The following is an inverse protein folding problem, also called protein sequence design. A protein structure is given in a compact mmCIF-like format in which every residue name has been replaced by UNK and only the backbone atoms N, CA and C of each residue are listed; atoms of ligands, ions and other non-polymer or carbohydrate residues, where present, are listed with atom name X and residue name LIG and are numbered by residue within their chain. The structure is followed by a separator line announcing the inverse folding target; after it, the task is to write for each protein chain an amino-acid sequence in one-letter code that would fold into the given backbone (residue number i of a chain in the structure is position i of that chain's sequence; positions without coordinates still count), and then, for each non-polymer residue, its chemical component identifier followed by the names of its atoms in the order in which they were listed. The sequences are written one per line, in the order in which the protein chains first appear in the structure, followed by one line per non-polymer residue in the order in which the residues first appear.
data_IF_122952872342
#
_entry.id   IF_122952872342
#
_cell.length_a   1.000
_cell.length_b   1.000
_cell.length_c   1.000
_cell.angle_alpha   90.00
_cell.angle_beta   90.00
_cell.angle_gamma   90.00
#
_symmetry.space_group_name_H-M   'P 1'
#
loop_
_entity.id
_entity.type
_entity.pdbx_description
1 polymer ?
#
# COMPACT_ATOMS: atom_id res chain seq x y z
N UNK A 1 -0.01 41.16 -11.16
CA UNK A 1 -0.02 41.10 -9.23
C UNK A 1 1.47 40.19 -9.50
N UNK A 2 2.27 41.70 -8.99
CA UNK A 2 3.71 41.16 -8.30
C UNK A 2 4.14 40.12 -7.30
N UNK A 3 4.37 38.41 -8.08
CA UNK A 3 4.32 37.57 -6.69
C UNK A 3 5.92 38.11 -5.93
N UNK A 4 5.42 38.48 -4.85
CA UNK A 4 6.89 38.49 -4.54
C UNK A 4 7.54 37.71 -4.00
N UNK A 5 8.76 37.65 -4.18
CA UNK A 5 9.66 37.17 -3.90
C UNK A 5 9.98 35.98 -2.58
N UNK A 6 9.48 35.30 -1.90
CA UNK A 6 8.97 34.75 -1.06
C UNK A 6 10.36 33.58 -0.59
N UNK A 7 11.08 34.00 -0.29
CA UNK A 7 12.10 33.19 0.16
C UNK A 7 11.17 31.63 0.88
N UNK A 8 10.83 30.90 0.03
CA UNK A 8 10.12 29.85 0.19
C UNK A 8 11.60 28.54 0.53
N UNK A 9 11.87 27.75 1.82
CA UNK A 9 12.65 26.75 2.10
C UNK A 9 11.59 25.49 2.95
N UNK A 10 12.62 24.38 2.14
CA UNK A 10 11.93 23.10 2.00
C UNK A 10 12.74 22.11 2.65
N UNK A 11 12.67 22.03 4.00
CA UNK A 11 13.19 20.95 4.69
C UNK A 11 13.23 19.41 4.43
N UNK A 12 14.68 18.64 3.22
CA UNK A 12 14.02 17.43 2.98
C UNK A 12 13.83 16.59 2.31
N UNK A 13 14.62 16.40 1.18
CA UNK A 13 14.31 16.25 0.01
C UNK A 13 14.04 14.46 -0.20
N UNK A 14 13.07 14.18 0.64
CA UNK A 14 12.64 13.09 0.60
C UNK A 14 11.18 13.27 -1.04
N UNK A 15 10.28 12.28 -0.91
CA UNK A 15 9.19 12.45 -1.84
C UNK A 15 8.32 13.32 -1.58
N UNK A 16 7.94 13.74 -0.22
CA UNK A 16 6.78 14.86 0.57
C UNK A 16 7.68 16.75 -0.07
N UNK A 17 9.02 16.68 0.24
CA UNK A 17 9.65 17.25 -0.20
C UNK A 17 9.86 17.58 -1.54
N UNK A 18 10.29 16.91 -2.85
CA UNK A 18 9.94 16.98 -3.79
C UNK A 18 8.54 16.99 -4.56
N UNK A 19 7.70 16.36 -4.18
CA UNK A 19 6.40 17.09 -4.98
C UNK A 19 5.84 18.31 -4.12
N UNK A 20 6.16 18.87 -3.00
CA UNK A 20 5.67 20.16 -2.83
C UNK A 20 6.69 21.37 -3.23
N UNK A 21 7.83 21.23 -3.63
CA UNK A 21 8.75 22.50 -4.51
C UNK A 21 8.25 21.97 -6.10
N UNK A 22 7.80 20.90 -6.49
CA UNK A 22 6.98 20.79 -8.02
C UNK A 22 5.54 21.87 -7.88
N UNK A 23 5.11 21.05 -6.67
CA UNK A 23 3.74 22.52 -6.82
C UNK A 23 3.73 23.58 -6.73
N UNK A 24 4.98 24.57 -6.04
CA UNK A 24 5.17 25.43 -5.93
C UNK A 24 5.90 26.43 -7.05
N UNK A 25 6.47 25.39 -7.95
CA UNK A 25 6.86 25.56 -9.20
C UNK A 25 5.87 25.87 -9.97
N UNK A 26 5.30 25.00 -10.48
CA UNK A 26 4.31 24.96 -10.75
C UNK A 26 2.63 26.47 -10.63
N UNK A 27 2.89 26.95 -9.19
CA UNK A 27 2.49 28.25 -9.08
C UNK A 27 3.26 29.67 -9.32
N UNK A 28 4.25 29.36 -9.75
CA UNK A 28 5.70 30.34 -9.89
C UNK A 28 6.28 31.06 -9.41
N UNK A 29 6.23 29.97 -8.18
CA UNK A 29 7.26 29.92 -6.77
C UNK A 29 8.68 29.30 -6.97
N UNK A 30 9.85 29.81 -6.70
CA UNK A 30 11.36 28.90 -6.88
C UNK A 30 11.85 28.55 -5.57
N UNK A 31 11.17 27.70 -5.27
CA UNK A 31 11.51 26.97 -3.86
C UNK A 31 13.09 26.46 -3.40
N UNK A 32 13.35 26.74 -2.59
CA UNK A 32 14.95 26.24 -2.05
C UNK A 32 14.95 24.99 -0.81
N UNK A 33 15.44 23.74 -1.62
CA UNK A 33 15.50 22.47 -1.19
C UNK A 33 16.61 22.18 -0.24
N UNK A 34 16.53 22.14 1.13
CA UNK A 34 17.69 21.74 2.00
C UNK A 34 17.54 20.42 2.37
N UNK A 35 18.21 19.27 2.02
CA UNK A 35 18.72 17.98 1.95
C UNK A 35 19.91 17.81 2.79
N UNK A 36 19.82 16.90 4.12
CA UNK A 36 20.52 16.70 5.12
C UNK A 36 21.70 15.42 4.50
N UNK A 37 21.70 14.90 3.31
CA UNK A 37 21.98 13.80 3.21
C UNK A 37 22.85 14.23 1.52
N UNK A 38 23.95 13.66 0.89
CA UNK A 38 24.61 13.57 -0.50
C UNK A 38 23.56 13.49 -1.27
N UNK A 39 22.20 12.97 -1.62
CA UNK A 39 21.32 13.08 -2.08
C UNK A 39 20.05 12.70 -2.38
N UNK A 40 18.64 13.05 -2.70
CA UNK A 40 17.45 13.28 -2.63
C UNK A 40 16.90 11.81 -2.59
N UNK A 41 15.46 11.72 -2.24
CA UNK A 41 14.85 10.20 -2.14
C UNK A 41 14.51 9.95 -0.62
N UNK A 42 15.19 10.63 0.40
CA UNK A 42 14.63 10.16 1.59
C UNK A 42 14.71 8.02 1.95
N UNK A 43 13.80 7.97 2.17
CA UNK A 43 13.39 6.80 2.42
C UNK A 43 12.97 6.07 0.80
N UNK A 44 12.76 6.26 -0.15
CA UNK A 44 12.63 5.57 -1.63
C UNK A 44 14.06 5.71 -2.39
N UNK A 45 14.91 5.89 -1.31
CA UNK A 45 16.24 5.65 -2.26
C UNK A 45 16.84 4.66 -2.39
N UNK A 46 17.48 4.20 -3.20
CA UNK A 46 18.16 2.84 -3.16
C UNK A 46 19.50 2.87 -3.72
N UNK A 47 20.32 2.15 -3.36
CA UNK A 47 21.32 1.94 -2.93
C UNK A 47 22.35 0.82 -3.84
N UNK A 48 23.18 1.16 -4.81
CA UNK A 48 23.62 -0.28 -5.55
C UNK A 48 24.92 -0.77 -5.03
N UNK A 49 25.20 -1.82 -4.22
CA UNK A 49 26.41 -2.33 -3.87
C UNK A 49 26.77 -3.78 -4.53
N UNK A 50 27.64 -3.54 -5.50
CA UNK A 50 28.30 -4.99 -5.86
C UNK A 50 27.23 -5.58 -7.08
N UNK A 51 26.48 -4.75 -7.38
CA UNK A 51 25.63 -5.00 -8.56
C UNK A 51 24.08 -4.97 -7.94
N UNK A 52 24.26 -5.29 -6.74
CA UNK A 52 22.72 -5.39 -5.82
C UNK A 52 21.98 -3.94 -5.74
N UNK A 53 20.62 -4.02 -5.94
CA UNK A 53 20.11 -3.12 -5.29
C UNK A 53 19.31 -2.87 -3.73
N UNK A 54 19.46 -2.10 -3.02
CA UNK A 54 19.30 -1.85 -1.69
C UNK A 54 18.50 -1.18 -1.39
N UNK A 55 17.22 -1.21 -1.43
CA UNK A 55 15.96 -0.08 -1.03
C UNK A 55 16.33 0.16 0.07
N UNK A 56 16.23 1.53 0.55
CA UNK A 56 15.97 2.05 1.95
C UNK A 56 14.34 2.23 2.76
N UNK A 57 13.56 1.83 1.87
CA UNK A 57 12.00 2.16 2.07
C UNK A 57 11.91 0.55 2.01
N UNK A 58 9.81 0.50 2.11
CA UNK A 58 8.89 -0.57 1.25
C UNK A 58 8.73 -0.30 -0.10
N UNK A 59 9.22 -1.13 -0.70
CA UNK A 59 9.17 -1.37 -2.15
C UNK A 59 7.84 -1.51 -3.06
N UNK A 60 6.83 -1.55 -2.41
CA UNK A 60 5.78 -2.05 -2.94
C UNK A 60 4.71 -0.34 -2.68
N UNK A 61 4.27 -0.16 -4.44
CA UNK A 61 3.59 0.86 -4.58
C UNK A 61 2.35 0.80 -5.20
N UNK A 62 1.19 1.27 -4.47
CA UNK A 62 -0.08 1.22 -4.41
C UNK A 62 -0.56 2.21 -5.61
N UNK A 63 -0.55 1.47 -6.50
CA UNK A 63 -1.02 2.29 -7.97
C UNK A 63 -2.10 3.33 -8.23
N UNK A 64 -3.11 2.72 -7.14
CA UNK A 64 -4.15 3.68 -6.55
C UNK A 64 -4.38 4.59 -6.31
N UNK A 65 -3.48 5.10 -5.09
CA UNK A 65 -2.87 6.54 -4.48
C UNK A 65 -3.38 7.78 -5.77
N UNK A 66 -4.77 8.58 -5.20
CA UNK A 66 -4.61 9.99 -6.56
C UNK A 66 -3.19 10.26 -6.49
N UNK A 67 -2.67 10.54 -5.90
CA UNK A 67 -1.28 11.31 -5.43
C UNK A 67 -0.04 10.50 -6.51
N UNK A 68 -0.05 9.18 -6.46
CA UNK A 68 0.88 8.59 -6.86
C UNK A 68 0.72 8.76 -8.64
N UNK A 69 -0.78 8.77 -9.01
CA UNK A 69 -1.68 8.67 -10.85
C UNK A 69 -0.79 9.94 -10.86
N UNK A 70 -0.53 11.02 -9.94
CA UNK A 70 -0.57 12.47 -10.72
C UNK A 70 0.71 13.15 -10.58
N UNK A 71 1.57 12.43 -9.93
CA UNK A 71 3.17 12.99 -9.93
C UNK A 71 4.21 11.93 -10.03
N UNK A 72 3.56 10.48 -10.24
CA UNK A 72 4.86 9.73 -10.80
C UNK A 72 3.96 9.03 -11.98
N UNK A 73 5.32 9.34 -12.86
CA UNK A 73 5.63 8.45 -14.59
C UNK A 73 5.49 6.68 -14.18
N UNK A 74 4.84 6.41 -14.26
CA UNK A 74 4.97 4.83 -13.89
C UNK A 74 5.70 4.01 -15.40
N UNK A 75 5.71 4.40 -16.31
CA UNK A 75 6.50 3.62 -17.38
C UNK A 75 8.37 4.20 -17.17
N UNK A 76 8.06 5.43 -16.88
CA UNK A 76 9.58 5.94 -16.86
C UNK A 76 10.24 5.20 -15.46
N UNK A 77 9.18 4.69 -14.43
CA UNK A 77 9.97 4.47 -13.36
C UNK A 77 9.79 2.41 -13.50
N UNK A 78 9.76 1.72 -14.70
CA UNK A 78 9.70 0.94 -14.98
C UNK A 78 8.88 -0.29 -13.72
N UNK A 79 7.74 0.38 -13.59
CA UNK A 79 6.77 -0.39 -12.23
C UNK A 79 6.32 -1.30 -12.37
N UNK A 80 6.86 -2.87 -11.94
CA UNK A 80 6.44 -4.00 -11.96
C UNK A 80 5.25 -4.44 -11.61
N UNK A 81 4.28 -5.05 -12.48
CA UNK A 81 3.19 -5.22 -11.83
C UNK A 81 3.28 -6.54 -10.58
N UNK A 82 3.11 -6.74 -9.55
CA UNK A 82 2.77 -8.02 -8.85
C UNK A 82 1.85 -8.58 -9.10
N UNK A 83 1.79 -9.75 -8.99
CA UNK A 83 -0.03 -10.80 -8.44
C UNK A 83 -0.52 -10.44 -8.31
N UNK A 84 -2.17 -9.88 -7.97
CA UNK A 84 -2.31 -9.71 -6.94
C UNK A 84 -2.95 -10.84 -6.16
N UNK A 85 -2.23 -11.66 -5.37
CA UNK A 85 -2.29 -12.85 -4.86
C UNK A 85 -1.08 -12.76 -3.57
N UNK A 86 -0.86 -14.11 -3.17
CA UNK A 86 0.24 -14.14 -1.53
C UNK A 86 -0.02 -15.77 -1.57
N UNK A 87 1.21 -15.97 -1.16
CA UNK A 87 1.45 -17.86 -1.10
C UNK A 87 1.85 -18.36 0.06
N UNK A 88 0.54 -18.78 1.16
CA UNK A 88 1.07 -18.63 2.42
C UNK A 88 1.50 -20.06 3.18
N UNK A 89 2.96 -20.46 3.36
CA UNK A 89 2.96 -21.26 3.95
C UNK A 89 2.89 -21.96 5.35
N UNK A 90 1.92 -23.36 5.26
CA UNK A 90 1.46 -23.46 6.69
C UNK A 90 1.98 -25.12 6.59
N UNK A 91 2.26 -25.53 7.37
CA UNK A 91 2.32 -27.17 8.25
C UNK A 91 3.26 -27.98 6.73
N UNK A 92 4.38 -27.30 5.95
CA UNK A 92 5.18 -27.67 5.13
C UNK A 92 4.83 -27.55 3.52
N UNK A 93 3.23 -27.36 3.89
CA UNK A 93 2.59 -27.36 2.24
C UNK A 93 2.36 -25.85 2.25
N UNK A 94 2.44 -25.24 1.01
CA UNK A 94 2.07 -24.14 0.15
C UNK A 94 1.17 -24.23 -0.50
N UNK A 95 0.07 -22.99 -0.42
CA UNK A 95 -1.03 -22.54 -1.24
C UNK A 95 -1.20 -20.95 -1.94
N UNK A 96 -1.38 -20.71 -3.13
CA UNK A 96 -1.72 -19.82 -3.32
C UNK A 96 -3.13 -19.16 -3.09
N UNK A 97 -3.37 -18.02 -2.29
CA UNK A 97 -5.10 -17.18 -2.95
C UNK A 97 -4.79 -16.16 -3.71
N UNK A 98 -5.51 -15.74 -3.64
CA UNK A 98 -5.73 -14.11 -4.61
C UNK A 98 -6.52 -13.81 -5.10
N UNK A 99 -6.67 -12.48 -5.68
CA UNK A 99 -8.12 -11.44 -6.72
C UNK A 99 -8.05 -12.34 -7.71
N UNK A 100 -9.34 -13.23 -8.08
CA UNK A 100 -9.22 -13.56 -9.44
C UNK A 100 -10.47 -12.50 -10.20
N UNK A 101 -10.72 -11.60 -9.73
CA UNK A 101 -11.27 -10.57 -10.31
C UNK A 101 -9.80 -9.69 -10.80
N UNK A 102 -8.97 -9.26 -10.23
CA UNK A 102 -7.72 -8.91 -11.00
C UNK A 102 -6.99 -9.69 -12.36
N UNK A 103 -6.71 -11.23 -11.75
CA UNK A 103 -6.06 -11.78 -12.20
C UNK A 103 -6.95 -13.75 -12.26
N UNK A 104 -7.22 -13.82 -13.55
CA UNK A 104 -8.25 -15.10 -13.37
C UNK A 104 -7.44 -16.08 -13.41
N UNK A 105 -6.06 -16.24 -13.45
CA UNK A 105 -4.84 -17.71 -12.75
C UNK A 105 -5.20 -17.87 -11.24
N UNK A 106 -5.77 -17.02 -10.57
CA UNK A 106 -5.85 -17.19 -9.25
C UNK A 106 -7.17 -17.74 -8.77
N UNK A 107 -8.32 -18.13 -9.73
CA UNK A 107 -9.54 -18.57 -9.47
C UNK A 107 -9.40 -20.02 -9.09
N UNK A 108 -8.56 -20.79 -10.01
CA UNK A 108 -8.98 -22.38 -9.11
C UNK A 108 -7.61 -22.20 -8.26
N UNK A 109 -6.61 -21.88 -7.80
CA UNK A 109 -5.68 -21.53 -6.55
C UNK A 109 -6.52 -21.28 -5.35
N UNK A 110 -7.25 -20.03 -5.40
CA UNK A 110 -8.04 -19.92 -4.31
C UNK A 110 -9.26 -20.52 -3.99
N UNK A 111 -10.33 -20.93 -5.27
CA UNK A 111 -11.10 -21.81 -4.85
C UNK A 111 -10.89 -23.13 -4.01
N UNK A 112 -9.89 -23.69 -4.48
CA UNK A 112 -9.69 -24.78 -4.12
C UNK A 112 -8.23 -25.05 -2.70
N UNK A 113 -7.92 -23.85 -2.16
CA UNK A 113 -6.78 -23.45 -1.27
C UNK A 113 -7.56 -24.31 0.01
N UNK A 114 -7.53 -24.45 1.18
CA UNK A 114 -7.81 -24.74 2.59
C UNK A 114 -7.50 -23.49 3.33
N UNK A 115 -6.67 -22.45 2.80
CA UNK A 115 -6.98 -21.41 3.44
C UNK A 115 -7.93 -20.57 3.78
N UNK A 116 -8.91 -20.42 5.15
CA UNK A 116 -10.15 -20.45 5.16
C UNK A 116 -11.38 -21.14 4.71
N UNK A 117 -12.69 -21.34 4.90
CA UNK A 117 -14.02 -21.82 4.10
C UNK A 117 -13.81 -21.03 3.10
N UNK A 118 -15.13 -21.81 2.43
CA UNK A 118 -15.91 -21.20 1.16
C UNK A 118 -16.66 -20.05 1.92
N UNK A 119 -17.25 -20.07 2.88
CA UNK A 119 -18.12 -19.26 3.30
C UNK A 119 -17.31 -17.85 3.42
N UNK A 120 -16.11 -17.85 3.60
CA UNK A 120 -14.70 -16.57 4.21
C UNK A 120 -14.56 -16.19 2.57
N UNK A 121 -14.21 -17.25 1.66
CA UNK A 121 -14.15 -16.34 0.33
C UNK A 121 -14.81 -15.88 -0.87
N UNK A 122 -16.68 -16.01 -0.15
CA UNK A 122 -17.57 -15.58 -0.37
C UNK A 122 -17.14 -13.97 -0.10
N UNK A 123 -17.32 -14.09 1.74
CA UNK A 123 -17.41 -12.81 2.66
C UNK A 123 -16.05 -11.91 1.81
N UNK A 124 -15.32 -12.42 1.69
CA UNK A 124 -13.73 -11.78 1.06
C UNK A 124 -14.16 -11.30 -0.39
N UNK A 125 -14.99 -11.61 -1.26
CA UNK A 125 -15.53 -10.99 -2.38
C UNK A 125 -16.42 -10.11 -1.91
N UNK A 126 -17.63 -10.72 -1.27
CA UNK A 126 -18.46 -9.58 -1.11
C UNK A 126 -18.07 -8.17 -0.59
N UNK A 127 -16.92 -8.23 0.52
CA UNK A 127 -16.33 -6.60 1.08
C UNK A 127 -15.56 -6.29 -0.02
N UNK A 128 -14.44 -7.20 -1.03
CA UNK A 128 -14.27 -6.65 -2.12
C UNK A 128 -15.28 -5.28 -2.94
N UNK A 129 -16.04 -5.97 -3.33
CA UNK A 129 -17.70 -5.45 -3.77
C UNK A 129 -17.83 -4.06 -3.55
N UNK A 130 -18.06 -4.20 -2.11
CA UNK A 130 -18.67 -3.28 -0.95
C UNK A 130 -17.49 -1.86 -0.85
N UNK A 131 -15.96 -2.43 -0.79
CA UNK A 131 -15.15 -1.55 -0.14
C UNK A 131 -15.22 -0.57 -1.83
N UNK A 132 -15.02 -1.56 -2.70
CA UNK A 132 -14.66 -0.30 -4.21
C UNK A 132 -15.55 0.40 -4.52
N UNK A 133 -17.14 0.14 -3.62
CA UNK A 133 -18.21 1.11 -3.87
C UNK A 133 -18.36 2.31 -3.51
N UNK A 134 -17.48 1.96 -1.92
CA UNK A 134 -17.35 2.88 -0.82
C UNK A 134 -17.04 4.21 -1.11
N UNK A 135 -16.78 5.85 -0.97
CA UNK A 135 -16.02 6.77 -1.20
C UNK A 135 -14.87 7.24 0.27
N UNK A 136 -13.49 7.19 -0.35
CA UNK A 136 -12.91 7.54 0.58
C UNK A 136 -13.12 8.67 1.99
N UNK A 137 -13.77 9.39 1.79
CA UNK A 137 -14.74 10.60 2.55
C UNK A 137 -15.59 10.20 3.79
N UNK A 138 -16.64 8.73 3.12
CA UNK A 138 -17.03 7.89 4.25
C UNK A 138 -16.35 7.36 4.92
N UNK A 139 -15.40 7.10 4.81
CA UNK A 139 -14.50 5.66 5.72
C UNK A 139 -13.53 6.52 6.73
N UNK A 140 -12.93 7.62 6.73
CA UNK A 140 -13.13 8.45 7.69
C UNK A 140 -14.10 9.18 8.23
N UNK A 141 -15.31 9.06 8.11
CA UNK A 141 -16.64 9.71 8.76
C UNK A 141 -17.03 8.56 10.03
N UNK A 142 -16.66 7.24 9.80
CA UNK A 142 -16.90 6.30 10.54
C UNK A 142 -16.38 5.77 11.71
N UNK A 143 -17.51 5.31 12.63
CA UNK A 143 -17.05 4.89 13.68
C UNK A 143 -15.53 3.87 13.47
N UNK A 144 -14.54 4.54 14.61
CA UNK A 144 -13.03 4.21 14.60
C UNK A 144 -13.31 2.36 15.20
N UNK A 145 -12.80 1.28 14.61
CA UNK A 145 -12.41 0.17 15.44
C UNK A 145 -11.02 -0.52 14.77
N UNK A 146 -10.74 -1.61 15.83
CA UNK A 146 -9.61 -2.66 15.37
C UNK A 146 -10.03 -2.96 14.03
N UNK A 147 -9.09 -3.22 13.20
CA UNK A 147 -8.99 -4.63 12.30
C UNK A 147 -9.29 -5.56 12.57
N UNK A 148 -9.06 -6.03 14.14
CA UNK A 148 -9.66 -7.45 14.39
C UNK A 148 -10.96 -7.24 14.64
N UNK A 149 -11.36 -6.62 15.28
CA UNK A 149 -13.25 -6.60 15.60
C UNK A 149 -14.05 -6.45 14.71
N UNK A 150 -12.91 -5.68 13.58
CA UNK A 150 -13.52 -5.26 12.22
C UNK A 150 -13.76 -6.81 11.09
N UNK A 151 -13.03 -7.56 11.25
CA UNK A 151 -12.80 -9.12 10.60
C UNK A 151 -13.76 -9.70 11.00
N UNK A 152 -14.00 -9.99 12.91
CA UNK A 152 -14.97 -10.58 13.52
C UNK A 152 -16.44 -10.03 12.88
N UNK A 153 -16.28 -8.76 13.01
CA UNK A 153 -17.79 -7.83 12.65
C UNK A 153 -18.32 -8.53 10.95
N UNK A 154 -17.07 -8.54 10.11
CA UNK A 154 -17.77 -9.23 8.68
C UNK A 154 -17.85 -10.92 9.11
N UNK A 155 -17.31 -11.32 10.41
CA UNK A 155 -17.65 -12.79 10.18
C UNK A 155 -16.47 -13.50 9.52
N UNK A 156 -15.36 -13.46 9.36
CA UNK A 156 -14.90 -14.27 8.71
C UNK A 156 -14.35 -15.47 10.24
N UNK A 157 -14.09 -16.39 9.81
CA UNK A 157 -13.16 -17.65 10.34
C UNK A 157 -11.61 -17.08 11.35
N UNK A 158 -11.90 -17.57 12.39
CA UNK A 158 -10.91 -17.26 13.42
C UNK A 158 -9.23 -17.76 12.94
N UNK A 159 -9.55 -18.82 11.90
CA UNK A 159 -8.43 -19.98 11.07
C UNK A 159 -8.07 -18.99 9.78
N UNK A 160 -8.82 -18.06 9.25
CA UNK A 160 -8.59 -17.21 7.83
C UNK A 160 -8.22 -16.26 8.94
N UNK A 161 -8.68 -15.61 10.01
CA UNK A 161 -7.66 -14.52 10.31
C UNK A 161 -6.41 -14.86 11.23
N UNK A 162 -6.51 -15.68 11.60
CA UNK A 162 -4.95 -16.40 11.83
C UNK A 162 -3.63 -17.12 11.03
N UNK A 163 -4.36 -17.78 9.96
CA UNK A 163 -3.44 -18.22 8.65
C UNK A 163 -3.12 -17.00 7.72
N UNK A 164 -3.82 -15.78 7.47
CA UNK A 164 -4.06 -14.82 6.51
C UNK A 164 -4.09 -13.83 6.75
N UNK A 165 -4.72 -12.84 7.56
CA UNK A 165 -4.64 -11.46 8.10
C UNK A 165 -3.96 -10.88 8.90
N UNK A 166 -3.41 -12.37 10.06
CA UNK A 166 -2.71 -11.83 11.36
C UNK A 166 -1.04 -11.85 10.35
N UNK A 167 -0.90 -12.86 9.66
CA UNK A 167 0.55 -12.56 9.30
C UNK A 167 0.86 -11.34 7.94
N UNK A 168 -0.41 -11.21 7.32
CA UNK A 168 -0.44 -10.12 6.27
C UNK A 168 -0.23 -8.30 6.96
N UNK A 169 -0.80 -7.95 8.32
CA UNK A 169 -1.30 -6.86 8.53
C UNK A 169 -0.28 -6.88 9.20
N UNK A 170 0.19 -7.86 10.21
CA UNK A 170 1.38 -7.62 10.94
C UNK A 170 2.34 -7.28 10.32
N UNK A 171 2.70 -8.07 8.87
CA UNK A 171 3.56 -7.53 8.07
C UNK A 171 4.21 -5.84 7.84
N UNK A 172 2.96 -5.30 7.26
CA UNK A 172 2.38 -3.81 6.51
C UNK A 172 2.29 -3.03 7.79
N UNK A 173 1.75 -3.14 8.53
CA UNK A 173 1.37 -2.26 10.07
C UNK A 173 2.91 -2.19 10.68
N UNK A 174 3.31 -3.93 11.42
CA UNK A 174 4.44 -4.07 12.40
C UNK A 174 3.81 -4.37 13.56
N UNK A 175 2.48 -4.50 13.48
CA UNK A 175 1.50 -4.57 14.60
C UNK A 175 0.87 -5.94 14.69
N UNK A 176 1.02 -7.10 15.69
CA UNK A 176 0.91 -8.61 15.51
C UNK A 176 -0.57 -8.58 15.76
N UNK A 177 -1.28 -7.53 16.67
CA UNK A 177 -2.82 -8.09 17.38
C UNK A 177 -3.85 -7.48 16.93
N UNK A 178 -3.21 -6.45 15.55
CA UNK A 178 -4.66 -6.23 14.23
C UNK A 178 -5.43 -4.87 15.18
N UNK A 179 -4.40 -3.99 16.51
CA UNK A 179 -4.98 -3.39 16.76
C UNK A 179 -4.99 -1.92 16.34
N UNK A 180 -4.62 -1.64 14.66
CA UNK A 180 -4.67 -0.71 14.18
C UNK A 180 -6.33 -0.32 13.77
N UNK A 181 -6.32 1.00 13.28
CA UNK A 181 -7.43 1.19 12.41
C UNK A 181 -8.06 0.33 11.09
N UNK A 182 -9.48 -0.14 11.14
CA UNK A 182 -9.34 -0.68 10.01
C UNK A 182 -10.12 0.73 8.95
#
# INVERSE_FOLDING_TARGET
MEIKSQNIHIIGAGISGLIAARVLEDKGFSPVIIEATDRVGGRVKTDVVEDYQLDHGFQVLLTSYPAAKKYLDFDALEAQKLLPGATIFKNGKSQTIGDPLRSFSLLLPTLFSSIGSFSDKIKILKLNILLKKKKIDTIFKEDEKTTLQYLKDVGFSEELIQSFFTPFFSGIFLEPNLETSS
#
